data_IF_965773220266
#
_entry.id   IF_965773220266
#
_cell.length_a   1.000
_cell.length_b   1.000
_cell.length_c   1.000
_cell.angle_alpha   90.00
_cell.angle_beta   90.00
_cell.angle_gamma   90.00
#
_symmetry.space_group_name_H-M   'P 1'
#
loop_
_entity.id
_entity.type
_entity.pdbx_description
1 polymer ?
#
# COMPACT_ATOMS: atom_id res chain seq x y z
N UNK A 1 -24.20 18.41 -8.23
CA UNK A 1 -23.98 16.73 -8.32
C UNK A 1 -22.69 16.28 -6.91
N UNK A 2 -23.10 15.57 -6.46
CA UNK A 2 -22.22 14.99 -5.65
C UNK A 2 -21.97 13.53 -6.79
N UNK A 3 -20.52 13.45 -7.03
CA UNK A 3 -20.14 12.46 -7.96
C UNK A 3 -20.41 11.23 -7.55
N UNK A 4 -20.86 10.32 -8.85
CA UNK A 4 -21.58 8.79 -8.61
C UNK A 4 -20.07 8.12 -8.26
N UNK A 5 -18.77 8.56 -8.32
CA UNK A 5 -17.91 7.92 -8.35
C UNK A 5 -17.28 7.95 -6.80
N UNK A 6 -17.54 9.08 -5.97
CA UNK A 6 -17.19 8.84 -4.42
C UNK A 6 -18.28 7.63 -3.67
N UNK A 7 -19.18 7.91 -4.63
CA UNK A 7 -20.60 6.70 -3.83
C UNK A 7 -19.93 5.36 -3.97
N UNK A 8 -19.53 5.03 -4.37
CA UNK A 8 -18.96 3.72 -4.86
C UNK A 8 -18.21 3.33 -3.63
N UNK A 9 -16.72 4.23 -3.54
CA UNK A 9 -16.03 4.27 -2.61
C UNK A 9 -16.38 4.49 -1.38
N UNK A 10 -17.50 4.99 -0.86
CA UNK A 10 -17.72 5.58 0.25
C UNK A 10 -18.95 4.24 0.27
N UNK A 11 -19.88 3.68 0.31
CA UNK A 11 -20.50 2.63 -0.06
C UNK A 11 -20.02 0.83 0.30
N UNK A 12 -18.21 0.93 -0.45
CA UNK A 12 -17.49 -0.13 0.35
C UNK A 12 -16.73 -0.28 1.24
N UNK A 13 -15.88 0.98 1.53
CA UNK A 13 -15.09 1.65 2.53
C UNK A 13 -15.38 2.10 3.77
N UNK A 14 -16.62 2.52 3.56
CA UNK A 14 -17.33 3.20 5.00
C UNK A 14 -18.91 2.64 4.98
N UNK A 15 -19.19 1.45 4.70
CA UNK A 15 -20.10 0.35 4.85
C UNK A 15 -20.42 0.30 5.98
N UNK A 16 -19.85 0.39 7.06
CA UNK A 16 -19.62 0.12 8.45
C UNK A 16 -18.74 1.05 9.01
N UNK A 17 -18.73 0.91 10.47
CA UNK A 17 -18.25 1.48 11.85
C UNK A 17 -16.44 1.16 11.25
N UNK A 18 -16.57 -0.05 11.81
CA UNK A 18 -15.57 -0.68 11.14
C UNK A 18 -14.73 -0.24 10.40
N UNK A 19 -14.94 -0.54 8.81
CA UNK A 19 -14.72 -0.04 7.58
C UNK A 19 -14.44 1.54 7.90
N UNK A 20 -15.30 2.10 8.28
CA UNK A 20 -15.15 3.59 8.26
C UNK A 20 -14.17 4.17 9.21
N UNK A 21 -13.49 3.65 10.25
CA UNK A 21 -12.78 3.75 10.91
C UNK A 21 -10.99 3.06 10.00
N UNK A 22 -11.02 2.01 9.57
CA UNK A 22 -10.05 1.92 8.77
C UNK A 22 -9.51 2.41 7.49
N UNK A 23 -10.64 2.65 7.07
CA UNK A 23 -10.53 4.23 6.01
C UNK A 23 -9.89 5.28 6.36
N UNK A 24 -10.10 5.62 8.03
CA UNK A 24 -9.58 6.71 8.21
C UNK A 24 -8.27 7.09 8.60
N UNK A 25 -7.81 5.20 9.29
CA UNK A 25 -6.58 5.25 9.42
C UNK A 25 -5.56 4.65 8.52
N UNK A 26 -6.24 4.49 7.29
CA UNK A 26 -5.63 4.51 5.78
C UNK A 26 -5.42 5.68 5.20
N UNK A 27 -6.44 6.52 5.37
CA UNK A 27 -5.77 8.32 4.97
C UNK A 27 -4.63 8.61 5.71
N UNK A 28 -4.91 8.74 7.17
CA UNK A 28 -3.84 9.55 7.88
C UNK A 28 -2.24 8.58 7.75
N UNK A 29 -2.36 7.39 7.77
CA UNK A 29 -1.25 6.61 7.01
C UNK A 29 -0.31 7.05 5.52
N UNK A 30 -1.31 6.99 4.78
CA UNK A 30 -1.22 7.38 2.94
C UNK A 30 -0.54 9.27 3.29
N UNK A 31 -0.85 10.04 3.94
CA UNK A 31 -1.00 11.41 4.27
C UNK A 31 0.78 11.40 5.06
N UNK A 32 1.13 10.41 5.71
CA UNK A 32 2.31 10.15 6.80
C UNK A 32 3.86 9.44 5.96
N UNK A 33 3.15 8.90 4.96
CA UNK A 33 4.53 8.03 4.14
C UNK A 33 4.94 8.42 2.70
N UNK A 34 6.13 8.27 2.61
CA UNK A 34 6.78 8.57 1.05
C UNK A 34 7.21 7.72 0.67
N UNK A 35 8.45 6.28 1.01
CA UNK A 35 8.72 5.50 0.81
C UNK A 35 7.74 3.99 0.64
N UNK A 36 7.30 3.24 -0.36
CA UNK A 36 6.53 2.11 -0.37
C UNK A 36 7.64 1.18 -0.61
N UNK A 37 7.77 0.00 -0.37
CA UNK A 37 8.31 -1.64 -0.72
C UNK A 37 7.74 -2.03 -1.19
N UNK A 38 7.17 -2.87 -2.74
CA UNK A 38 6.71 -3.43 -3.29
C UNK A 38 6.96 -4.60 -3.53
N UNK A 39 6.51 -5.59 -2.96
CA UNK A 39 6.58 -6.88 -2.93
C UNK A 39 5.72 -7.66 -3.76
N UNK A 40 6.52 -8.42 -4.98
CA UNK A 40 5.80 -8.59 -6.03
C UNK A 40 5.98 -8.05 -6.90
N UNK A 41 6.93 -7.06 -6.96
CA UNK A 41 6.59 -6.17 -8.64
C UNK A 41 6.73 -6.59 -9.65
N UNK A 42 5.95 -6.45 -10.86
CA UNK A 42 6.11 -7.38 -12.09
C UNK A 42 7.29 -6.42 -12.84
N UNK A 43 8.37 -7.36 -13.74
CA UNK A 43 8.62 -6.07 -14.81
C UNK A 43 7.85 -5.48 -15.95
N UNK A 44 6.55 -6.79 -16.23
CA UNK A 44 5.15 -6.94 -16.55
C UNK A 44 4.48 -5.89 -16.46
N UNK A 45 4.05 -4.83 -18.28
CA UNK A 45 3.59 -3.80 -17.78
C UNK A 45 2.20 -3.92 -17.55
N UNK A 46 1.56 -5.48 -17.97
CA UNK A 46 0.25 -5.52 -17.62
C UNK A 46 -0.01 -5.94 -16.41
N UNK A 47 0.62 -6.13 -15.65
CA UNK A 47 0.02 -6.76 -14.48
C UNK A 47 -0.46 -5.52 -13.47
N UNK A 48 -0.92 -5.69 -12.51
CA UNK A 48 -1.32 -4.99 -11.91
C UNK A 48 -0.71 -4.10 -10.88
N UNK A 49 0.39 -5.01 -10.42
CA UNK A 49 1.73 -4.47 -9.63
C UNK A 49 2.58 -3.48 -10.12
N UNK A 50 2.43 -3.57 -11.59
CA UNK A 50 3.33 -2.41 -12.27
C UNK A 50 2.59 -1.25 -12.56
N UNK A 51 1.24 -1.90 -12.75
CA UNK A 51 0.03 -0.28 -12.66
C UNK A 51 0.23 0.89 -11.39
N UNK A 52 0.15 0.33 -10.37
CA UNK A 52 -0.21 0.52 -8.75
C UNK A 52 1.22 1.22 -8.81
N UNK A 53 2.22 0.75 -9.44
CA UNK A 53 3.30 0.99 -8.84
C UNK A 53 3.82 2.54 -9.55
N UNK A 54 3.68 2.39 -10.65
CA UNK A 54 3.71 3.84 -12.20
C UNK A 54 2.96 4.92 -11.38
N UNK A 55 1.56 4.14 -10.83
CA UNK A 55 0.49 5.23 -9.90
C UNK A 55 1.42 6.45 -9.30
N UNK A 56 1.53 5.03 -8.04
CA UNK A 56 2.32 6.03 -6.71
C UNK A 56 3.92 6.89 -6.83
N UNK A 57 4.52 6.45 -8.03
CA UNK A 57 5.84 7.03 -8.53
C UNK A 57 5.20 8.55 -9.18
N UNK A 58 4.47 8.24 -9.59
CA UNK A 58 4.23 9.84 -10.54
C UNK A 58 2.88 10.51 -9.28
N UNK A 59 2.35 10.13 -8.04
CA UNK A 59 1.77 10.63 -7.54
C UNK A 59 2.68 11.12 -6.62
N UNK A 60 4.20 11.05 -6.56
CA UNK A 60 5.67 11.61 -5.58
C UNK A 60 6.01 10.49 -4.46
N UNK A 61 5.19 8.69 -4.44
CA UNK A 61 5.90 8.38 -3.69
C UNK A 61 7.61 7.79 -4.32
N UNK A 62 8.21 7.53 -3.06
CA UNK A 62 9.59 6.74 -3.84
C UNK A 62 9.35 5.51 -3.46
N UNK A 63 8.73 5.07 -4.47
CA UNK A 63 8.66 3.25 -5.08
C UNK A 63 10.27 2.34 -4.77
N UNK A 64 10.22 1.24 -3.95
CA UNK A 64 11.50 -0.02 -3.75
C UNK A 64 11.03 -1.04 -4.46
N UNK A 65 11.30 -1.84 -5.78
CA UNK A 65 10.85 -2.59 -6.24
C UNK A 65 11.49 -4.04 -5.39
N UNK A 66 10.59 -5.12 -5.12
CA UNK A 66 11.27 -6.16 -4.00
C UNK A 66 10.39 -7.40 -5.20
N UNK A 67 11.31 -8.01 -6.13
CA UNK A 67 11.41 -9.45 -6.97
C UNK A 67 13.07 -10.06 -7.02
N UNK A 68 12.86 -10.82 -6.55
CA UNK A 68 14.50 -11.61 -6.87
C UNK A 68 14.47 -12.22 -8.13
N UNK A 69 13.91 -12.02 -8.86
CA UNK A 69 14.08 -11.88 -10.43
C UNK A 69 14.44 -10.70 -11.56
N UNK A 70 14.32 -9.82 -10.73
CA UNK A 70 14.73 -8.79 -11.16
C UNK A 70 16.20 -8.02 -10.63
N UNK A 71 16.84 -6.94 -11.40
CA UNK A 71 17.73 -5.83 -10.95
C UNK A 71 17.22 -4.85 -10.52
N UNK A 72 16.54 -4.03 -11.80
CA UNK A 72 15.80 -3.00 -11.80
C UNK A 72 14.47 -3.07 -12.58
N UNK A 73 12.98 -2.40 -12.24
CA UNK A 73 11.69 -2.01 -12.37
C UNK A 73 12.07 -0.66 -12.78
N UNK A 74 10.85 -0.03 -13.30
CA UNK A 74 10.61 1.45 -13.48
C UNK A 74 11.49 2.23 -12.93
N UNK A 75 13.10 2.22 -13.71
CA UNK A 75 14.33 2.78 -12.90
C UNK A 75 14.44 3.14 -11.88
N UNK A 76 14.31 1.87 -11.12
CA UNK A 76 14.69 1.78 -9.76
C UNK A 76 15.67 0.35 -9.06
N UNK A 77 16.30 0.64 -8.39
CA UNK A 77 16.81 -1.24 -8.13
C UNK A 77 15.91 -1.59 -7.17
N UNK A 78 16.03 -2.80 -7.77
CA UNK A 78 14.90 -3.98 -7.16
C UNK A 78 15.74 -5.16 -5.97
N UNK A 79 14.99 -5.08 -5.06
CA UNK A 79 15.83 -6.06 -3.98
C UNK A 79 15.49 -7.60 -3.92
N UNK A 80 16.24 -8.58 -3.46
CA UNK A 80 15.50 -9.70 -3.93
C UNK A 80 14.27 -10.18 -2.47
N UNK A 81 14.38 -9.18 -1.24
CA UNK A 81 13.57 -9.31 -0.35
C UNK A 81 13.58 -7.98 0.70
N UNK A 82 12.60 -7.76 1.85
CA UNK A 82 12.49 -6.50 2.23
C UNK A 82 13.43 -6.28 3.50
N UNK A 83 14.64 -7.46 3.67
CA UNK A 83 15.80 -7.42 4.77
C UNK A 83 16.98 -6.50 3.77
N UNK A 84 16.86 -6.87 2.37
CA UNK A 84 18.06 -6.31 1.72
C UNK A 84 18.07 -4.73 1.37
N UNK A 85 16.67 -4.53 1.68
CA UNK A 85 16.95 -2.69 1.25
C UNK A 85 17.67 -2.46 2.39
N UNK A 86 18.60 -1.41 2.09
CA UNK A 86 19.87 -0.76 2.85
C UNK A 86 19.34 0.47 3.57
N UNK A 87 18.27 1.12 3.75
CA UNK A 87 17.58 1.89 3.75
C UNK A 87 15.70 2.23 4.25
N UNK A 88 15.42 2.80 5.50
CA UNK A 88 14.02 2.58 5.73
C UNK A 88 13.22 2.78 4.38
N UNK A 89 11.50 1.67 5.03
CA UNK A 89 10.51 2.15 4.31
C UNK A 89 9.63 2.35 5.35
N UNK A 90 8.29 3.27 4.84
CA UNK A 90 7.29 3.96 5.13
C UNK A 90 6.17 2.57 5.51
N UNK A 91 6.00 1.84 4.53
CA UNK A 91 4.84 0.91 3.97
C UNK A 91 5.26 -0.47 2.94
N UNK A 92 4.51 -1.29 3.25
CA UNK A 92 4.87 -2.24 2.17
C UNK A 92 3.62 -2.67 2.07
N UNK A 93 3.56 -3.04 0.33
CA UNK A 93 2.44 -2.96 -0.92
C UNK A 93 2.69 -4.83 -1.29
N UNK A 94 2.12 -5.26 -1.12
CA UNK A 94 2.10 -7.19 -1.42
C UNK A 94 1.43 -7.47 -2.92
N UNK A 95 1.67 -8.24 -3.51
CA UNK A 95 1.50 -8.34 -4.34
C UNK A 95 1.54 -10.20 -4.80
N UNK A 96 1.73 -11.19 -3.76
CA UNK A 96 2.15 -11.92 -3.57
C UNK A 96 0.57 -13.07 -3.81
N UNK A 97 0.69 -14.17 -4.24
CA UNK A 97 -0.40 -15.22 -3.85
C UNK A 97 -0.27 -15.39 -1.90
N UNK A 98 -1.67 -15.47 -2.02
CA UNK A 98 -2.12 -16.26 -1.11
C UNK A 98 -1.30 -17.08 0.21
N UNK A 99 -0.56 -18.06 -0.53
CA UNK A 99 0.10 -18.99 0.21
C UNK A 99 1.81 -18.34 0.39
N UNK A 100 1.88 -17.40 -0.14
CA UNK A 100 3.25 -16.44 0.18
C UNK A 100 3.43 -15.19 1.10
N UNK A 101 2.69 -15.00 1.50
CA UNK A 101 2.07 -13.12 2.18
C UNK A 101 2.81 -13.58 3.65
N UNK A 102 2.86 -14.47 4.06
CA UNK A 102 3.33 -14.82 5.02
C UNK A 102 4.89 -14.82 5.02
N UNK A 103 5.70 -14.59 4.40
CA UNK A 103 6.98 -14.37 4.13
C UNK A 103 7.41 -12.80 3.88
N UNK A 104 6.07 -12.32 3.33
CA UNK A 104 6.37 -10.04 2.98
C UNK A 104 5.80 -10.17 4.70
N UNK A 105 4.95 -10.55 5.36
CA UNK A 105 4.05 -10.06 6.47
C UNK A 105 5.62 -10.37 8.08
N UNK A 106 6.23 -11.34 7.66
CA UNK A 106 7.22 -12.13 8.57
C UNK A 106 8.59 -11.00 8.23
N UNK A 107 9.07 -10.93 7.16
CA UNK A 107 10.22 -9.48 7.13
C UNK A 107 9.64 -8.25 7.79
N UNK A 108 8.59 -7.80 7.24
CA UNK A 108 8.46 -6.97 7.50
C UNK A 108 8.13 -6.62 9.25
N UNK A 109 7.58 -7.42 10.18
CA UNK A 109 7.78 -6.73 11.24
C UNK A 109 8.87 -7.34 12.03
N UNK A 110 10.18 -7.91 11.51
CA UNK A 110 11.29 -7.99 11.93
C UNK A 110 12.44 -6.73 11.39
N UNK A 111 11.93 -5.61 10.48
CA UNK A 111 12.36 -4.73 10.20
C UNK A 111 12.75 -3.64 11.16
N UNK A 112 14.02 -2.76 11.08
CA UNK A 112 14.15 -1.83 11.62
C UNK A 112 14.73 -0.33 11.22
N UNK A 113 13.59 0.32 11.10
CA UNK A 113 12.71 0.94 11.92
C UNK A 113 11.78 0.04 11.09
N UNK A 114 10.14 -0.42 11.79
CA UNK A 114 9.17 -1.12 11.25
C UNK A 114 8.65 -0.05 10.32
N UNK A 115 7.99 -0.39 9.51
CA UNK A 115 7.02 0.15 8.65
C UNK A 115 5.64 0.68 9.55
N UNK A 116 4.94 1.46 8.94
CA UNK A 116 3.57 1.62 9.62
C UNK A 116 2.60 0.89 8.88
N UNK A 117 2.52 0.56 8.24
CA UNK A 117 1.44 -0.45 7.33
C UNK A 117 1.65 -1.16 6.24
N UNK A 118 1.44 -2.63 6.53
CA UNK A 118 1.35 -3.32 4.93
C UNK A 118 -0.06 -3.61 4.64
N UNK A 119 -0.25 -3.50 3.40
CA UNK A 119 -1.12 -3.30 2.22
C UNK A 119 -1.14 -4.68 1.40
N UNK A 120 -2.13 -5.58 1.92
CA UNK A 120 -2.46 -6.76 1.09
C UNK A 120 -3.33 -6.43 0.08
N UNK A 121 -2.98 -6.50 -1.28
CA UNK A 121 -3.69 -6.08 -2.45
C UNK A 121 -4.75 -6.98 -2.59
N UNK A 122 -5.59 -6.50 -3.32
CA UNK A 122 -7.13 -7.14 -3.55
C UNK A 122 -6.70 -8.66 -4.19
N UNK A 123 -7.43 -9.72 -3.85
CA UNK A 123 -6.77 -11.01 -4.42
C UNK A 123 -6.06 -11.65 -3.38
N UNK A 124 -5.57 -11.07 -2.63
CA UNK A 124 -4.46 -12.07 -1.81
C UNK A 124 -5.46 -12.95 -0.69
N UNK A 125 -6.65 -12.69 -0.84
CA UNK A 125 -7.43 -13.38 -0.04
C UNK A 125 -7.56 -12.53 1.86
N UNK A 126 -7.85 -13.57 2.59
CA UNK A 126 -8.33 -13.60 4.09
C UNK A 126 -7.04 -14.04 4.75
N UNK A 127 -6.83 -13.08 5.69
CA UNK A 127 -5.22 -13.32 6.00
C UNK A 127 -5.08 -13.72 7.84
N UNK A 128 -6.16 -14.08 8.47
CA UNK A 128 -6.08 -13.67 9.98
C UNK A 128 -4.73 -13.72 11.17
N UNK A 129 -4.36 -14.81 10.36
CA UNK A 129 -2.87 -15.08 10.90
C UNK A 129 -1.73 -13.84 11.22
N UNK A 130 -2.37 -13.23 10.20
CA UNK A 130 -1.02 -12.36 9.78
C UNK A 130 -1.64 -11.00 10.36
N UNK A 131 -2.81 -10.55 10.31
CA UNK A 131 -3.68 -10.04 11.20
C UNK A 131 -3.07 -9.86 12.58
N UNK A 132 -3.15 -11.21 13.02
CA UNK A 132 -2.75 -11.63 14.58
C UNK A 132 -1.29 -11.20 14.72
N UNK A 133 -0.30 -11.68 13.54
CA UNK A 133 1.39 -11.13 14.02
C UNK A 133 1.60 -9.85 14.32
N UNK A 134 0.57 -8.71 13.22
CA UNK A 134 1.23 -7.60 13.10
C UNK A 134 0.54 -6.84 14.51
N UNK A 135 -0.58 -7.59 15.64
CA UNK A 135 -1.11 -6.89 16.72
C UNK A 135 -0.16 -6.56 17.45
N UNK A 136 -0.18 -6.01 18.35
CA UNK A 136 0.84 -4.99 19.55
C UNK A 136 2.38 -4.75 18.50
N UNK A 137 2.85 -4.81 17.36
CA UNK A 137 3.85 -4.24 16.51
C UNK A 137 3.53 -2.77 16.38
N UNK A 138 2.51 -1.84 16.40
CA UNK A 138 2.49 -0.82 15.99
C UNK A 138 2.24 -0.48 14.32
N UNK A 139 2.31 -1.81 13.68
CA UNK A 139 1.96 -1.79 11.94
C UNK A 139 0.71 -1.91 11.77
N UNK A 140 0.08 -1.45 11.15
CA UNK A 140 -1.43 -1.04 10.43
C UNK A 140 -1.34 -2.27 9.68
N UNK A 141 -2.37 -3.22 9.06
CA UNK A 141 -2.61 -4.13 8.29
C UNK A 141 -3.49 -3.48 7.18
N UNK A 142 -4.05 -3.39 5.80
CA UNK A 142 -5.18 -3.32 4.95
C UNK A 142 -5.56 -4.61 4.25
N UNK A 143 -6.63 -5.23 4.88
CA UNK A 143 -6.23 -6.46 3.51
C UNK A 143 -8.02 -6.38 2.56
N UNK A 144 -7.47 -7.24 1.56
CA UNK A 144 -7.81 -7.01 0.49
C UNK A 144 -8.59 -5.63 -0.39
N UNK A 145 -7.57 -4.35 -0.11
CA UNK A 145 -7.24 -3.30 -0.28
C UNK A 145 -6.37 -2.87 -1.22
N UNK A 146 -6.76 -1.83 -2.43
CA UNK A 146 -5.66 -1.19 -3.33
C UNK A 146 -5.04 -0.63 -2.82
N UNK A 147 -3.62 -0.34 -2.53
CA UNK A 147 -3.32 1.42 -1.74
C UNK A 147 -3.26 2.42 -3.13
N UNK A 148 -3.21 2.21 -4.24
CA UNK A 148 -3.71 3.32 -5.19
C UNK A 148 -5.47 3.65 -5.18
N UNK A 149 -6.33 3.27 -5.13
CA UNK A 149 -7.92 3.10 -5.17
C UNK A 149 -7.43 3.72 -3.50
N UNK A 150 -6.96 3.70 -2.43
CA UNK A 150 -7.26 4.37 -1.47
C UNK A 150 -6.71 5.50 -1.39
N UNK A 151 -5.47 5.61 -2.21
CA UNK A 151 -4.87 7.19 -2.23
C UNK A 151 -5.65 7.78 -3.40
N UNK A 152 -6.00 7.42 -4.22
CA UNK A 152 -6.73 8.42 -5.44
C UNK A 152 -8.02 8.16 -4.65
N UNK A 153 -9.03 7.93 -3.67
CA UNK A 153 -10.13 8.50 -3.17
C UNK A 153 -9.99 9.29 -1.76
N UNK A 154 -8.84 9.62 -1.13
CA UNK A 154 -8.25 9.54 -0.04
C UNK A 154 -7.62 10.78 0.24
N UNK A 155 -6.58 10.64 -0.63
CA UNK A 155 -5.14 11.46 -1.07
C UNK A 155 -5.83 12.31 -1.91
N UNK A 156 -6.68 13.71 -1.79
CA UNK A 156 -7.28 15.01 -2.78
C UNK A 156 -6.04 15.96 -2.53
N UNK A 157 -5.24 16.38 -3.67
CA UNK A 157 -4.72 17.65 -3.65
C UNK A 157 -5.96 18.93 -3.05
N UNK A 158 -5.46 19.58 -2.22
CA UNK A 158 -5.98 20.72 -1.18
C UNK A 158 -6.76 21.17 -2.37
N UNK A 159 -8.00 21.32 -2.93
CA UNK A 159 -8.57 22.61 -3.60
C UNK A 159 -7.96 23.77 -2.65
N UNK A 160 -7.07 24.48 -3.72
CA UNK A 160 -6.75 26.08 -3.66
C UNK A 160 -7.93 26.59 -3.08
N UNK A 161 -8.62 27.40 -1.70
CA UNK A 161 -9.74 28.11 -1.57
C UNK A 161 -9.27 29.45 -2.44
N UNK A 162 -10.14 29.28 -3.45
CA UNK A 162 -10.72 30.46 -4.47
C UNK A 162 -10.94 31.36 -3.20
N UNK A 163 -10.53 32.44 -2.98
CA UNK A 163 -10.52 33.32 -1.81
C UNK A 163 -11.38 34.09 -3.34
N UNK A 164 -12.28 34.52 -3.83
CA UNK A 164 -13.00 35.67 -4.88
C UNK A 164 -13.60 36.54 -3.46
N UNK A 165 -12.56 38.01 -3.29
CA UNK A 165 -12.55 38.95 -2.34
C UNK A 165 -13.83 39.47 -3.93
#
# INVERSE_FOLDING_TARGET
MKSTFNNWYDKKMRATEELSAETDRAEKTLANISTIAIVGLSRSFHKDSQFVARYLQNAGYNIVPVNPNADTILGKESYPDLKSIPHPIDAVDVFLPSDHIHKAVDQAVELEPKPRAIWLQLGTGEQPKEIEKVKGTGIEIYENRCIKVDHQFLIRPKKESTNNN
#
